data_IF_809864549532
#
_entry.id   IF_809864549532
#
_cell.length_a   1.000
_cell.length_b   1.000
_cell.length_c   1.000
_cell.angle_alpha   90.00
_cell.angle_beta   90.00
_cell.angle_gamma   90.00
#
_symmetry.space_group_name_H-M   'P 1'
#
loop_
_entity.id
_entity.type
_entity.pdbx_description
1 polymer ?
#
# COMPACT_ATOMS: atom_id res chain seq x y z
N UNK A 1 1.90 -12.52 -1.42
CA UNK A 1 1.17 -11.36 -1.66
C UNK A 1 0.77 -9.98 -0.56
N UNK A 2 1.60 -9.47 -0.21
CA UNK A 2 0.69 -8.35 1.10
C UNK A 2 -0.25 -7.68 1.26
N UNK A 3 -1.07 -7.52 1.57
CA UNK A 3 -2.37 -7.04 1.81
C UNK A 3 -2.11 -5.53 1.38
N UNK A 4 -3.35 -5.00 0.28
CA UNK A 4 -3.50 -4.16 0.16
C UNK A 4 -2.08 -3.62 -1.20
N UNK A 5 -0.85 -4.49 -1.11
CA UNK A 5 -0.13 -4.17 -2.18
C UNK A 5 -0.46 -5.03 -4.17
N UNK A 6 -0.80 -2.93 -4.49
CA UNK A 6 -1.34 -3.40 -5.99
C UNK A 6 -0.22 -4.09 -6.78
N UNK A 7 1.30 -3.99 -6.61
CA UNK A 7 2.60 -4.63 -7.12
C UNK A 7 2.19 -6.34 -7.93
N UNK A 8 2.13 -6.20 -9.32
CA UNK A 8 2.26 -7.14 -10.23
C UNK A 8 3.47 -7.85 -10.70
N UNK A 9 4.36 -6.80 -10.66
CA UNK A 9 5.57 -7.23 -11.25
C UNK A 9 7.07 -6.78 -10.70
N UNK A 10 8.17 -7.62 -11.01
CA UNK A 10 9.32 -7.52 -9.94
C UNK A 10 8.99 -7.99 -8.75
N UNK A 11 8.34 -9.05 -8.86
CA UNK A 11 8.27 -9.71 -7.44
C UNK A 11 9.68 -10.92 -7.26
N UNK A 12 9.97 -11.00 -5.95
CA UNK A 12 10.95 -11.61 -5.16
C UNK A 12 10.25 -12.84 -4.78
N UNK A 13 10.98 -14.10 -5.14
CA UNK A 13 10.23 -15.16 -4.42
C UNK A 13 11.41 -15.68 -2.90
N UNK A 14 10.46 -15.45 -1.87
CA UNK A 14 11.24 -15.23 -0.91
C UNK A 14 10.40 -16.87 0.68
N UNK A 15 11.57 -17.07 0.81
CA UNK A 15 11.58 -18.85 1.55
C UNK A 15 10.81 -18.65 2.57
N UNK A 16 9.44 -18.94 2.96
CA UNK A 16 8.69 -18.99 4.03
C UNK A 16 9.18 -19.59 5.84
N UNK A 17 9.83 -20.62 5.56
CA UNK A 17 10.72 -21.39 6.20
C UNK A 17 11.94 -21.16 5.91
N UNK A 18 13.07 -20.26 6.12
CA UNK A 18 14.37 -20.24 5.68
C UNK A 18 15.00 -21.38 4.93
N UNK A 19 15.72 -21.05 4.03
CA UNK A 19 16.80 -21.40 3.72
C UNK A 19 17.96 -22.24 4.32
N UNK A 20 18.52 -21.20 5.29
CA UNK A 20 19.50 -21.39 6.52
C UNK A 20 18.55 -22.34 7.17
N UNK A 21 17.47 -22.65 7.47
CA UNK A 21 16.93 -23.42 8.38
C UNK A 21 16.48 -24.85 7.99
N UNK A 22 16.75 -25.16 6.64
CA UNK A 22 16.74 -25.95 5.75
C UNK A 22 15.02 -25.99 4.91
N UNK A 23 14.47 -24.83 4.59
CA UNK A 23 13.36 -24.72 4.04
C UNK A 23 13.65 -25.43 2.56
N UNK A 24 12.91 -25.81 2.34
CA UNK A 24 12.50 -26.61 0.75
C UNK A 24 12.74 -25.35 -0.41
N UNK A 25 13.05 -25.51 -1.53
CA UNK A 25 12.64 -24.19 -2.50
C UNK A 25 11.54 -25.16 -3.40
N UNK A 26 10.63 -25.21 -3.02
CA UNK A 26 9.39 -25.76 -3.40
C UNK A 26 8.08 -24.60 -3.65
N UNK A 27 7.34 -24.84 -4.58
CA UNK A 27 6.24 -23.44 -4.49
C UNK A 27 5.60 -23.23 -3.21
N UNK A 28 5.19 -24.49 -2.27
CA UNK A 28 4.85 -24.30 -1.21
C UNK A 28 5.35 -23.43 -0.08
N UNK A 29 6.79 -23.31 0.11
CA UNK A 29 7.67 -22.39 0.68
C UNK A 29 8.02 -21.36 0.64
N UNK A 30 7.43 -20.72 -0.75
CA UNK A 30 7.86 -19.86 -1.47
C UNK A 30 6.61 -18.84 -1.83
N UNK A 31 7.14 -17.63 -1.12
CA UNK A 31 6.07 -15.82 -1.54
C UNK A 31 6.61 -15.14 -2.48
N UNK A 32 5.17 -15.06 -2.87
CA UNK A 32 5.65 -13.62 -4.22
C UNK A 32 5.44 -12.64 -3.10
N UNK A 33 6.56 -11.84 -3.38
CA UNK A 33 6.49 -10.20 -2.31
C UNK A 33 7.55 -9.22 -3.32
N UNK A 34 6.97 -8.00 -3.35
CA UNK A 34 7.45 -6.96 -3.85
C UNK A 34 8.39 -6.25 -3.08
N UNK A 35 9.73 -5.71 -3.89
CA UNK A 35 10.84 -4.94 -3.05
C UNK A 35 10.81 -4.39 -1.93
N UNK A 36 9.81 -3.68 -1.88
CA UNK A 36 9.38 -2.56 -0.79
C UNK A 36 9.15 -3.92 0.41
N UNK A 37 8.12 -4.69 0.54
CA UNK A 37 8.07 -5.73 1.55
C UNK A 37 8.66 -6.77 1.58
N UNK A 38 9.55 -6.90 0.23
CA UNK A 38 10.40 -7.92 0.54
C UNK A 38 11.57 -7.20 2.28
N UNK A 39 11.92 -6.48 1.70
CA UNK A 39 12.90 -5.45 2.55
C UNK A 39 12.48 -5.29 4.33
N UNK A 40 10.93 -4.82 4.01
CA UNK A 40 10.39 -4.50 5.26
C UNK A 40 10.27 -6.15 6.60
N UNK A 41 9.70 -7.47 5.59
CA UNK A 41 10.04 -8.78 6.45
C UNK A 41 11.51 -8.66 7.14
N UNK A 42 12.66 -8.50 6.18
CA UNK A 42 14.15 -8.57 6.71
C UNK A 42 14.10 -7.89 7.91
N UNK A 43 13.55 -6.29 7.53
CA UNK A 43 13.48 -5.64 8.98
C UNK A 43 12.96 -5.48 10.53
N UNK A 44 12.13 -6.89 9.73
CA UNK A 44 10.79 -7.22 10.96
C UNK A 44 9.98 -6.62 11.30
N UNK A 45 9.75 -5.56 9.96
CA UNK A 45 8.28 -4.12 10.56
C UNK A 45 7.07 -5.28 10.16
N UNK A 46 7.21 -6.41 8.90
CA UNK A 46 6.27 -7.32 9.15
C UNK A 46 6.80 -8.70 8.63
N UNK A 47 5.54 -9.59 9.61
CA UNK A 47 6.28 -10.98 9.43
C UNK A 47 5.25 -11.43 8.25
N UNK A 48 5.57 -13.11 7.47
CA UNK A 48 5.13 -13.57 6.32
C UNK A 48 4.83 -15.45 7.56
N UNK A 49 3.73 -15.86 7.69
CA UNK A 49 3.50 -16.87 8.46
C UNK A 49 2.83 -17.68 7.87
N UNK A 50 2.56 -19.02 7.94
CA UNK A 50 1.51 -20.16 7.58
C UNK A 50 2.31 -19.98 6.05
N UNK A 51 1.46 -21.62 5.15
CA UNK A 51 1.79 -21.92 3.90
C UNK A 51 1.87 -20.84 2.75
N UNK A 52 2.17 -21.17 1.98
CA UNK A 52 2.22 -20.22 0.39
C UNK A 52 0.62 -20.13 -0.02
N UNK A 53 -0.32 -20.85 0.37
CA UNK A 53 -1.62 -20.47 -0.07
C UNK A 53 -2.51 -20.15 0.75
N UNK A 54 -1.87 -20.23 2.10
CA UNK A 54 -2.71 -19.70 3.51
C UNK A 54 -1.75 -18.05 4.03
N UNK A 55 -0.95 -17.74 3.31
CA UNK A 55 -0.10 -16.48 3.70
C UNK A 55 -0.77 -15.57 4.68
N UNK A 56 -0.19 -15.82 5.66
CA UNK A 56 -0.77 -14.54 6.70
C UNK A 56 0.56 -13.70 7.31
N UNK A 57 0.01 -12.54 7.04
CA UNK A 57 0.80 -10.98 7.22
C UNK A 57 0.57 -10.14 8.06
N UNK A 58 1.32 -10.06 9.10
CA UNK A 58 1.26 -9.33 10.62
C UNK A 58 2.79 -8.23 10.67
N UNK A 59 1.93 -7.13 10.67
CA UNK A 59 2.90 -5.73 11.21
C UNK A 59 4.10 -6.48 12.69
N UNK A 60 4.73 -5.43 12.85
CA UNK A 60 5.56 -5.80 14.17
C UNK A 60 5.02 -5.53 15.40
N UNK A 61 3.92 -5.23 15.38
CA UNK A 61 3.01 -5.51 16.77
C UNK A 61 2.15 -6.99 16.44
N UNK A 62 2.55 -7.87 15.63
CA UNK A 62 1.61 -8.89 15.64
C UNK A 62 0.44 -8.84 14.99
N UNK A 63 -0.01 -7.81 15.25
CA UNK A 63 -1.51 -7.12 14.31
C UNK A 63 -1.49 -8.20 12.75
N UNK A 64 -2.77 -8.56 12.25
CA UNK A 64 -3.16 -9.66 10.80
C UNK A 64 -3.01 -7.96 10.27
N UNK A 65 -2.56 -7.93 8.92
CA UNK A 65 -2.54 -7.04 8.15
C UNK A 65 -3.88 -7.45 7.03
N UNK A 66 -4.99 -6.46 6.72
CA UNK A 66 -5.74 -6.79 5.68
C UNK A 66 -5.69 -6.25 5.04
N UNK A 67 -6.35 -5.91 3.52
CA UNK A 67 -6.89 -4.83 2.65
C UNK A 67 -8.20 -4.44 3.21
N UNK A 68 -8.85 -4.22 4.07
CA UNK A 68 -9.80 -3.90 4.36
C UNK A 68 -9.64 -2.12 4.96
N UNK A 69 -10.43 -1.66 4.42
CA UNK A 69 -10.52 -0.16 5.12
C UNK A 69 -10.67 0.08 6.67
N UNK A 70 -9.60 0.59 7.10
CA UNK A 70 -9.65 1.18 8.74
C UNK A 70 -10.24 2.46 9.06
N UNK A 71 -11.19 2.83 8.34
CA UNK A 71 -12.66 3.45 8.26
C UNK A 71 -13.89 3.08 8.90
N UNK A 72 -14.12 3.11 10.10
CA UNK A 72 -15.24 2.19 10.88
C UNK A 72 -16.27 3.34 10.72
N UNK A 73 -17.25 2.70 9.86
CA UNK A 73 -18.87 3.54 10.43
C UNK A 73 -19.03 4.49 11.75
N UNK A 74 -19.01 5.48 11.44
CA UNK A 74 -19.45 6.63 12.41
C UNK A 74 -20.50 5.96 13.39
N UNK A 75 -19.84 5.77 14.47
CA UNK A 75 -21.57 4.89 15.48
C UNK A 75 -22.29 6.41 16.09
N UNK A 76 -21.67 7.56 16.52
CA UNK A 76 -22.33 8.68 17.10
C UNK A 76 -22.91 9.52 15.73
N UNK A 77 -24.15 10.37 16.16
CA UNK A 77 -24.79 11.59 15.08
C UNK A 77 -23.42 12.57 14.60
N UNK A 78 -23.77 12.41 13.73
CA UNK A 78 -23.23 13.74 12.72
C UNK A 78 -22.87 14.96 13.51
N UNK A 79 -21.79 16.00 13.44
CA UNK A 79 -22.17 16.62 14.61
C UNK A 79 -22.85 18.33 14.33
N UNK A 80 -23.59 18.45 14.93
CA UNK A 80 -24.07 20.10 13.84
C UNK A 80 -23.71 21.09 14.07
N UNK A 81 -23.18 20.61 12.68
CA UNK A 81 -22.27 21.78 11.86
C UNK A 81 -23.19 22.41 10.65
N UNK A 82 -23.26 23.45 10.39
CA UNK A 82 -23.80 24.29 9.23
C UNK A 82 -23.12 23.34 8.12
N UNK A 83 -23.95 23.45 6.97
CA UNK A 83 -23.63 22.96 5.80
C UNK A 83 -22.13 23.57 5.37
N UNK A 84 -21.51 23.06 4.61
CA UNK A 84 -20.42 23.45 3.95
C UNK A 84 -21.67 24.42 3.01
N UNK A 85 -21.26 25.23 2.95
CA UNK A 85 -21.60 26.36 1.64
C UNK A 85 -21.22 26.25 0.55
N UNK A 86 -20.20 25.80 0.25
CA UNK A 86 -19.91 25.11 -1.29
C UNK A 86 -18.55 26.44 -1.81
N UNK A 87 -17.83 25.77 -2.91
CA UNK A 87 -16.61 26.94 -2.97
C UNK A 87 -17.52 28.25 -2.96
N UNK A 88 -17.06 28.96 -2.51
CA UNK A 88 -17.53 30.95 -2.55
C UNK A 88 -17.29 30.94 -3.83
N UNK A 89 -16.98 30.84 -5.22
CA UNK A 89 -16.75 31.00 -6.22
C UNK A 89 -15.15 32.17 -6.32
N UNK A 90 -14.69 32.41 -4.70
CA UNK A 90 -13.45 33.29 -4.97
C UNK A 90 -12.16 32.50 -5.80
N UNK A 91 -11.26 33.23 -6.26
CA UNK A 91 -10.32 33.27 -7.03
C UNK A 91 -9.08 31.72 -5.97
N UNK A 92 -8.89 30.59 -6.97
CA UNK A 92 -7.89 29.71 -6.53
C UNK A 92 -6.83 30.78 -5.76
N UNK A 93 -6.09 30.25 -4.46
CA UNK A 93 -5.08 31.07 -4.10
C UNK A 93 -3.99 30.00 -4.88
N UNK A 94 -3.23 30.39 -5.50
CA UNK A 94 -2.24 29.20 -6.60
C UNK A 94 -0.92 29.09 -5.66
N UNK A 95 -0.89 29.50 -4.57
CA UNK A 95 0.38 28.98 -3.43
C UNK A 95 1.17 27.67 -3.36
N UNK A 96 0.17 26.58 -3.62
CA UNK A 96 0.17 25.25 -3.33
C UNK A 96 -0.01 25.05 -5.00
N UNK A 97 -0.68 25.12 -5.70
CA UNK A 97 -0.65 24.39 -6.87
C UNK A 97 -0.42 25.43 -8.26
N UNK A 98 1.11 25.15 -9.12
CA UNK A 98 1.22 25.76 -10.13
C UNK A 98 0.30 24.65 -11.36
N UNK A 99 -0.32 25.56 -12.12
CA UNK A 99 -1.16 24.83 -13.02
C UNK A 99 -0.21 24.93 -14.32
N UNK A 100 0.10 23.43 -15.23
CA UNK A 100 0.22 22.85 -15.71
C UNK A 100 0.17 23.94 -17.03
N UNK A 101 1.26 24.93 -17.60
CA UNK A 101 1.41 25.50 -18.89
C UNK A 101 1.63 24.05 -20.11
N UNK A 102 1.10 23.67 -21.32
CA UNK A 102 1.65 23.25 -21.85
C UNK A 102 2.53 23.78 -23.06
N UNK A 103 3.73 23.60 -23.42
CA UNK A 103 4.57 24.10 -24.31
C UNK A 103 4.30 24.52 -25.98
N UNK A 104 4.30 25.35 -26.32
CA UNK A 104 3.65 26.37 -27.19
C UNK A 104 3.96 25.14 -28.38
N UNK A 105 3.05 24.51 -29.25
CA UNK A 105 3.95 24.10 -30.38
C UNK A 105 5.41 24.67 -31.28
N UNK A 106 6.19 23.95 -32.03
CA UNK A 106 7.22 24.63 -32.64
C UNK A 106 7.03 25.32 -33.47
N UNK A 107 7.36 26.67 -33.97
CA UNK A 107 7.31 27.12 -35.00
C UNK A 107 7.21 26.34 -36.25
N UNK A 108 6.36 26.40 -37.40
CA UNK A 108 6.71 26.07 -38.48
C UNK A 108 8.27 26.51 -39.32
N UNK A 109 8.87 26.01 -39.96
CA UNK A 109 10.21 25.86 -40.56
C UNK A 109 9.37 26.87 -42.02
#
# INVERSE_FOLDING_TARGET
MVPGCGATRGLHAHHLQHWEDGGPTELRNLALVCPFHHRAHHRGDITLTGPADHLAVTDATGKRMTNRALARPPTTPPPDVKPCPGPTGERADWWWYTPYQPKPPPAAA
#
